data_IF_209966115690
#
_entry.id   IF_209966115690
#
_cell.length_a   1.000
_cell.length_b   1.000
_cell.length_c   1.000
_cell.angle_alpha   90.00
_cell.angle_beta   90.00
_cell.angle_gamma   90.00
#
_symmetry.space_group_name_H-M   'P 1'
#
loop_
_entity.id
_entity.type
_entity.pdbx_description
1 polymer ?
#
# COMPACT_ATOMS: atom_id res chain seq x y z
N UNK A 1 7.25 21.55 -11.18
CA UNK A 1 6.54 21.02 -9.41
C UNK A 1 7.62 20.45 -8.57
N UNK A 2 8.64 20.67 -7.67
CA UNK A 2 9.83 20.51 -7.45
C UNK A 2 9.83 19.80 -6.43
N UNK A 3 10.05 18.31 -6.01
CA UNK A 3 9.96 18.06 -4.63
C UNK A 3 11.54 18.01 -3.92
N UNK A 4 11.44 18.98 -2.83
CA UNK A 4 12.55 19.39 -2.00
C UNK A 4 14.12 18.40 -1.71
N UNK A 5 15.01 18.16 -2.37
CA UNK A 5 16.01 17.72 -1.71
C UNK A 5 16.41 17.81 -0.31
N UNK A 6 16.34 16.94 0.83
CA UNK A 6 17.17 16.39 2.10
C UNK A 6 15.79 16.11 2.73
N UNK A 7 15.77 15.04 3.32
CA UNK A 7 16.06 14.40 4.58
C UNK A 7 15.45 13.01 4.47
N UNK A 8 16.00 11.94 4.86
CA UNK A 8 16.06 10.42 4.87
C UNK A 8 15.00 9.89 3.24
N UNK A 9 15.77 8.92 2.60
CA UNK A 9 15.62 7.95 1.87
C UNK A 9 14.21 7.21 2.40
N UNK A 10 13.10 7.57 2.12
CA UNK A 10 12.34 7.03 3.12
C UNK A 10 10.78 7.13 2.05
N UNK A 11 10.23 6.10 1.80
CA UNK A 11 9.12 5.43 1.31
C UNK A 11 7.67 6.47 1.78
N UNK A 12 7.17 7.33 1.02
CA UNK A 12 6.06 8.10 0.97
C UNK A 12 5.26 7.92 -0.28
N UNK A 13 3.80 8.08 0.05
CA UNK A 13 2.76 7.70 0.25
C UNK A 13 1.85 8.99 -0.48
N UNK A 14 1.32 8.92 -1.51
CA UNK A 14 0.22 10.02 -1.75
C UNK A 14 -1.45 8.99 -1.88
N UNK A 15 -2.40 9.54 -0.91
CA UNK A 15 -3.74 8.77 -0.83
C UNK A 15 -4.54 10.24 -0.89
N UNK A 16 -4.51 11.81 -0.80
CA UNK A 16 -5.25 12.31 -1.63
C UNK A 16 -5.11 12.55 -2.75
N UNK A 17 -5.93 12.14 -3.34
CA UNK A 17 -5.98 11.74 -4.95
C UNK A 17 -5.45 10.63 -5.54
N UNK A 18 -4.64 10.54 -6.88
CA UNK A 18 -4.67 8.83 -7.29
C UNK A 18 -3.25 8.71 -6.02
N UNK A 19 -3.60 7.11 -5.68
CA UNK A 19 -2.71 6.54 -4.64
C UNK A 19 -1.77 6.26 -5.97
N UNK A 20 -0.46 6.98 -4.92
CA UNK A 20 0.91 6.97 -5.62
C UNK A 20 2.01 6.88 -4.34
N UNK A 21 2.93 6.12 -5.08
CA UNK A 21 3.97 5.57 -3.93
C UNK A 21 5.44 6.65 -4.49
N UNK A 22 6.37 7.02 -3.52
CA UNK A 22 7.71 7.25 -4.14
C UNK A 22 9.18 6.87 -2.90
N UNK A 23 9.98 6.27 -3.14
CA UNK A 23 11.11 6.12 -2.66
C UNK A 23 12.13 7.07 -2.59
N UNK A 24 13.27 8.17 -1.97
CA UNK A 24 14.04 8.56 -2.30
C UNK A 24 13.94 9.64 -3.49
N UNK A 25 12.68 9.86 -3.72
CA UNK A 25 12.07 10.81 -4.89
C UNK A 25 11.86 9.89 -6.48
N UNK A 26 12.03 8.98 -6.29
CA UNK A 26 11.61 8.24 -7.36
C UNK A 26 9.97 7.52 -7.10
N UNK A 27 9.24 8.01 -7.95
CA UNK A 27 7.90 7.41 -7.94
C UNK A 27 7.92 5.85 -8.71
N UNK A 28 7.11 5.32 -7.56
CA UNK A 28 7.37 3.57 -7.59
C UNK A 28 6.02 3.41 -8.35
N UNK A 29 5.98 2.32 -9.00
CA UNK A 29 4.55 1.71 -10.01
C UNK A 29 4.03 1.24 -8.66
N UNK A 30 2.79 1.48 -8.24
CA UNK A 30 2.13 0.28 -7.32
C UNK A 30 1.11 -0.38 -8.12
N UNK A 31 1.13 -0.38 -9.38
CA UNK A 31 0.68 -1.28 -10.66
C UNK A 31 -1.11 -1.22 -10.82
N UNK A 32 -1.66 -2.21 -11.05
CA UNK A 32 -3.12 -1.71 -11.49
C UNK A 32 -3.70 -0.86 -10.76
N UNK A 33 -5.32 -0.41 -10.94
CA UNK A 33 -6.14 0.63 -10.45
C UNK A 33 -6.51 -0.75 -8.94
N UNK A 34 -6.39 -1.74 -9.11
CA UNK A 34 -6.81 -2.13 -7.60
C UNK A 34 -5.57 -2.86 -6.80
N UNK A 35 -4.39 -2.81 -7.62
CA UNK A 35 -3.31 -3.18 -6.68
C UNK A 35 -3.16 -1.71 -5.54
N UNK A 36 -3.20 -0.85 -6.27
CA UNK A 36 -3.49 0.60 -5.65
C UNK A 36 -4.52 0.73 -4.57
N UNK A 37 -5.79 0.22 -4.96
CA UNK A 37 -6.68 0.41 -4.06
C UNK A 37 -6.33 -0.73 -2.88
N UNK A 38 -6.08 -2.18 -2.39
CA UNK A 38 -5.44 -2.76 -1.83
C UNK A 38 -4.01 -1.85 -1.05
N UNK A 39 -3.55 -1.53 -1.51
CA UNK A 39 -2.20 -0.59 -0.85
C UNK A 39 -2.93 0.64 -0.39
N UNK A 40 -3.79 1.38 -0.72
CA UNK A 40 -4.55 2.48 0.03
C UNK A 40 -5.43 1.71 1.11
N UNK A 41 -6.28 0.88 0.99
CA UNK A 41 -6.94 0.12 2.30
C UNK A 41 -5.97 -0.44 3.20
N UNK A 42 -4.93 -0.38 3.39
CA UNK A 42 -3.97 -1.38 4.09
C UNK A 42 -3.26 0.37 5.03
N UNK A 43 -2.88 1.31 4.03
CA UNK A 43 -2.40 2.38 4.61
C UNK A 43 -3.47 3.19 5.68
N UNK A 44 -4.36 3.35 5.14
CA UNK A 44 -5.45 3.86 5.55
C UNK A 44 -5.25 3.49 7.40
N UNK A 45 -5.05 2.12 7.14
CA UNK A 45 -4.69 1.47 8.67
C UNK A 45 -3.98 1.39 9.83
N UNK A 46 -3.46 1.92 9.03
CA UNK A 46 -1.50 2.38 9.74
C UNK A 46 -1.31 1.24 10.68
N UNK A 47 -0.82 0.55 9.75
CA UNK A 47 -0.14 -1.06 10.34
C UNK A 47 -0.87 -1.85 10.95
N UNK A 48 -2.07 -1.67 11.21
CA UNK A 48 -3.51 -2.17 11.36
C UNK A 48 -3.62 -3.42 10.78
N UNK A 49 -3.82 -4.77 11.11
CA UNK A 49 -4.06 -5.64 10.12
C UNK A 49 -5.33 -5.74 9.28
N UNK A 50 -5.61 -5.99 8.30
CA UNK A 50 -6.76 -6.02 7.14
C UNK A 50 -7.67 -7.21 7.03
N UNK A 51 -8.89 -8.21 7.19
CA UNK A 51 -8.77 -9.22 7.02
C UNK A 51 -9.36 -9.15 5.46
N UNK A 52 -8.82 -10.30 4.76
CA UNK A 52 -8.68 -10.77 3.45
C UNK A 52 -10.07 -10.41 2.97
N UNK A 53 -11.37 -10.51 3.75
CA UNK A 53 -12.80 -10.41 3.93
C UNK A 53 -12.72 -8.72 3.09
N UNK A 54 -12.46 -7.69 3.98
CA UNK A 54 -12.85 -6.68 4.69
C UNK A 54 -11.38 -5.88 3.36
N UNK A 55 -10.47 -6.59 2.65
CA UNK A 55 -10.18 -6.12 1.93
C UNK A 55 -10.57 -6.11 0.19
N UNK A 56 -11.08 -7.46 0.44
CA UNK A 56 -11.98 -7.31 -0.86
C UNK A 56 -13.54 -6.72 -1.00
N UNK A 57 -14.10 -6.67 0.13
CA UNK A 57 -15.16 -5.71 0.07
C UNK A 57 -14.83 -4.22 0.10
N UNK A 58 -12.96 -3.73 0.13
CA UNK A 58 -12.99 -2.55 0.19
C UNK A 58 -12.60 -1.98 -1.39
N UNK A 59 -12.18 -3.78 -2.20
CA UNK A 59 -11.42 -3.12 -3.57
C UNK A 59 -12.97 -3.39 -4.82
N UNK A 60 -13.47 -4.42 -4.47
CA UNK A 60 -14.70 -4.46 -4.98
C UNK A 60 -16.15 -4.00 -4.92
N UNK A 61 -16.20 -4.06 -3.73
CA UNK A 61 -17.76 -3.82 -3.25
C UNK A 61 -18.52 -5.20 -3.14
N UNK A 62 -19.80 -4.87 -3.72
CA UNK A 62 -21.04 -5.95 -3.68
C UNK A 62 -20.51 -6.87 -4.93
N UNK A 63 -19.84 -6.37 -5.90
CA UNK A 63 -19.28 -7.35 -7.15
C UNK A 63 -17.82 -7.68 -6.80
N UNK A 64 -17.39 -8.71 -5.86
CA UNK A 64 -16.47 -9.28 -5.81
C UNK A 64 -16.37 -10.12 -6.98
N UNK A 65 -14.85 -10.39 -8.10
CA UNK A 65 -14.85 -11.86 -9.02
C UNK A 65 -15.02 -12.98 -8.48
N UNK A 66 -15.45 -14.21 -9.05
CA UNK A 66 -15.43 -15.93 -8.13
C UNK A 66 -13.97 -15.83 -7.66
N UNK A 67 -13.22 -15.24 -8.12
CA UNK A 67 -11.74 -15.35 -7.41
C UNK A 67 -11.10 -14.55 -6.88
N UNK A 68 -11.87 -13.53 -6.17
CA UNK A 68 -11.36 -12.43 -5.39
C UNK A 68 -10.05 -12.77 -4.58
N UNK A 69 -10.19 -13.56 -3.61
CA UNK A 69 -9.18 -14.38 -2.67
C UNK A 69 -7.78 -14.39 -3.28
N UNK A 70 -7.92 -15.56 -4.84
CA UNK A 70 -6.90 -15.68 -5.11
C UNK A 70 -6.06 -14.32 -5.89
N UNK A 71 -6.88 -13.29 -6.80
CA UNK A 71 -6.40 -11.97 -6.68
C UNK A 71 -6.09 -11.15 -5.96
N UNK A 72 -6.62 -11.07 -4.78
CA UNK A 72 -5.97 -10.42 -3.76
C UNK A 72 -4.61 -10.89 -3.76
N UNK A 73 -4.37 -11.83 -3.33
CA UNK A 73 -3.08 -13.28 -2.55
C UNK A 73 -1.96 -12.34 -3.98
N UNK A 74 -2.45 -12.28 -5.14
CA UNK A 74 -1.84 -12.14 -6.24
C UNK A 74 -1.52 -10.51 -6.12
N UNK A 75 -2.29 -9.60 -6.22
CA UNK A 75 -1.68 -8.07 -5.65
C UNK A 75 -0.87 -7.79 -4.73
N UNK A 76 -1.28 -8.63 -4.03
CA UNK A 76 -0.68 -8.22 -1.84
C UNK A 76 0.89 -9.01 -2.80
N UNK A 77 0.90 -10.14 -3.02
CA UNK A 77 2.37 -10.85 -3.80
C UNK A 77 3.03 -9.57 -4.47
N UNK A 78 2.56 -9.33 -5.34
CA UNK A 78 3.63 -7.96 -6.32
C UNK A 78 3.35 -6.90 -5.92
N UNK A 79 2.90 -6.45 -4.48
CA UNK A 79 3.22 -5.36 -4.13
C UNK A 79 3.79 -5.41 -3.05
N UNK A 80 4.22 -6.77 -2.26
CA UNK A 80 5.43 -7.31 -1.46
C UNK A 80 6.93 -7.02 -2.24
N UNK A 81 6.66 -7.51 -3.18
CA UNK A 81 7.86 -7.63 -4.04
C UNK A 81 8.47 -6.04 -4.57
N UNK A 82 7.29 -5.22 -4.78
CA UNK A 82 7.82 -3.88 -5.52
C UNK A 82 8.56 -3.21 -4.06
N UNK A 83 7.64 -3.17 -2.74
CA UNK A 83 7.87 -2.50 -1.99
C UNK A 83 9.37 -2.72 -1.31
N UNK A 84 9.25 -3.75 -1.11
CA UNK A 84 10.60 -4.94 -0.48
C UNK A 84 11.95 -4.59 -1.44
N UNK A 85 11.87 -4.54 -3.01
CA UNK A 85 12.94 -4.30 -3.81
C UNK A 85 13.37 -2.42 -3.39
N UNK A 86 12.56 -1.62 -3.09
CA UNK A 86 12.22 -0.17 -2.80
C UNK A 86 13.38 -0.04 -1.60
N UNK A 87 12.78 -0.32 -0.69
CA UNK A 87 12.85 0.19 0.78
C UNK A 87 13.80 -0.90 1.66
N UNK A 88 14.17 -2.29 0.63
CA UNK A 88 14.78 -3.24 0.71
C UNK A 88 14.52 -3.91 2.37
N UNK A 89 13.62 -4.02 3.06
CA UNK A 89 13.08 -4.59 3.70
C UNK A 89 11.37 -5.26 3.68
N UNK A 90 11.04 -5.87 4.92
CA UNK A 90 9.65 -6.26 4.24
C UNK A 90 8.78 -5.53 5.10
N UNK A 91 7.87 -5.01 4.18
CA UNK A 91 6.86 -3.23 4.83
C UNK A 91 5.41 -4.07 4.62
N UNK A 92 5.29 -5.26 4.06
CA UNK A 92 4.02 -6.01 4.10
C UNK A 92 3.76 -7.08 4.23
N UNK A 93 3.13 -7.21 5.44
CA UNK A 93 3.31 -8.44 6.09
C UNK A 93 1.86 -9.52 5.80
N UNK A 94 1.81 -10.74 6.17
CA UNK A 94 0.59 -11.83 6.28
C UNK A 94 0.62 -11.57 7.44
N UNK A 95 -0.62 -11.75 8.26
CA UNK A 95 -0.45 -11.97 9.80
C UNK A 95 -1.95 -12.33 9.97
N UNK A 96 -2.09 -13.26 11.09
CA UNK A 96 -4.12 -13.84 11.57
C UNK A 96 -4.94 -13.85 10.08
N UNK A 97 -4.31 -14.51 9.12
CA UNK A 97 -5.19 -14.36 7.28
C UNK A 97 -5.60 -12.92 7.45
N UNK A 98 -5.03 -11.99 7.18
CA UNK A 98 -4.95 -11.03 7.00
C UNK A 98 -3.72 -9.81 6.35
N UNK A 99 -3.78 -8.74 6.23
CA UNK A 99 -2.39 -8.32 5.64
C UNK A 99 -2.69 -6.88 6.11
N UNK A 100 -1.10 -6.57 6.31
CA UNK A 100 -1.05 -5.32 7.05
C UNK A 100 0.61 -4.53 6.47
N UNK A 101 0.35 -3.08 6.11
CA UNK A 101 1.64 -2.61 5.75
C UNK A 101 2.73 -1.78 7.03
N UNK A 102 3.31 -2.24 7.36
CA UNK A 102 4.47 -2.17 8.74
C UNK A 102 5.71 -1.61 8.64
N UNK A 103 6.01 -0.48 9.55
CA UNK A 103 8.05 -0.03 9.51
C UNK A 103 8.24 0.99 8.40
N UNK A 104 6.70 2.05 8.10
CA UNK A 104 6.32 2.89 8.23
C UNK A 104 7.42 3.91 8.32
N UNK A 105 8.36 4.74 8.44
CA UNK A 105 8.71 5.80 8.87
C UNK A 105 7.95 7.12 9.06
N UNK A 106 8.12 7.84 9.99
CA UNK A 106 7.35 9.20 10.40
C UNK A 106 7.12 10.27 8.88
N UNK A 107 5.85 10.58 8.67
CA UNK A 107 5.59 11.04 7.95
C UNK A 107 5.80 10.68 6.16
N UNK A 108 5.35 9.32 6.62
CA UNK A 108 5.22 8.37 5.45
C UNK A 108 3.73 8.33 4.13
N UNK A 109 2.45 9.05 5.25
CA UNK A 109 1.76 9.08 4.55
C UNK A 109 1.19 11.01 4.54
N UNK A 110 1.07 11.05 3.47
CA UNK A 110 0.21 12.75 3.22
C UNK A 110 -0.93 12.75 3.44
N UNK A 111 -1.36 12.28 5.01
CA UNK A 111 -2.73 11.93 5.35
C UNK A 111 -2.69 13.66 6.03
N UNK A 112 -4.15 14.69 5.58
CA UNK A 112 -3.70 15.77 6.36
C UNK A 112 -3.70 15.94 7.70
N UNK A 113 -2.57 16.54 7.76
CA UNK A 113 -2.68 16.16 9.44
C UNK A 113 -3.65 17.64 10.36
N UNK A 114 -5.04 17.48 10.90
CA UNK A 114 -6.34 17.59 11.63
C UNK A 114 -5.46 18.53 12.57
#
# INVERSE_FOLDING_TARGET
MQVPPGASAGLRFALLGPVRAWYGGRQLSLGSPQQRAVAAALLLREGRTAAAGELIDAVWGEQPPPQALAALRTYVSRLRGELRREAGHALLVSESGGYAIRGLGEGALDLVQA
#
